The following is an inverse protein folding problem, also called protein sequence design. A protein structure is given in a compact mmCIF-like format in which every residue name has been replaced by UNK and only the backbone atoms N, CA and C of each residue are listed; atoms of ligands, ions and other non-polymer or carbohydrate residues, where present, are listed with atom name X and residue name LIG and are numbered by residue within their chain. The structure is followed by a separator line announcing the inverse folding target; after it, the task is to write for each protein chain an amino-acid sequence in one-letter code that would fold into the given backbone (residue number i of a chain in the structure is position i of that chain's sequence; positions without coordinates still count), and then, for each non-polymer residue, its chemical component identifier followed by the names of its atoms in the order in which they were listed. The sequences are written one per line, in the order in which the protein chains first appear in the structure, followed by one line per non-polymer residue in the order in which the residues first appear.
data_IF_432533053283
#
_entry.id   IF_432533053283
#
_cell.length_a   1.000
_cell.length_b   1.000
_cell.length_c   1.000
_cell.angle_alpha   90.00
_cell.angle_beta   90.00
_cell.angle_gamma   90.00
#
_symmetry.space_group_name_H-M   'P 1'
#
loop_
_entity.id
_entity.type
_entity.pdbx_description
1 polymer ?
#
# COMPACT_ATOMS: atom_id res chain seq x y z
N UNK A 1 -26.67 3.50 3.25
CA UNK A 1 -26.77 2.77 1.77
C UNK A 1 -24.99 1.97 1.17
N UNK A 2 -23.89 2.37 1.52
CA UNK A 2 -23.15 2.00 1.12
C UNK A 2 -22.66 0.96 2.36
N UNK A 3 -22.50 1.22 3.43
CA UNK A 3 -22.30 0.39 4.32
C UNK A 3 -23.88 -1.25 4.47
N UNK A 4 -24.41 -0.46 4.25
CA UNK A 4 -25.97 -1.44 4.29
C UNK A 4 -25.33 -2.32 3.02
N UNK A 5 -24.74 -1.69 1.58
CA UNK A 5 -24.50 -2.47 0.38
C UNK A 5 -23.02 -3.83 0.67
N UNK A 6 -22.33 -3.07 2.09
CA UNK A 6 -20.98 -3.81 1.75
C UNK A 6 -21.38 -5.20 2.80
N UNK A 7 -22.57 -4.65 3.49
CA UNK A 7 -23.30 -6.03 4.59
C UNK A 7 -23.78 -6.93 3.02
N UNK A 8 -24.39 -6.60 2.64
CA UNK A 8 -25.46 -7.34 1.86
C UNK A 8 -24.65 -8.35 0.96
N UNK A 9 -23.19 -7.51 0.39
CA UNK A 9 -22.51 -8.01 -0.84
C UNK A 9 -21.60 -9.08 0.34
N UNK A 10 -21.32 -8.96 1.35
CA UNK A 10 -20.46 -9.66 1.76
C UNK A 10 -21.35 -11.37 2.45
N UNK A 11 -22.41 -10.81 3.10
CA UNK A 11 -23.00 -11.98 3.22
C UNK A 11 -23.63 -12.67 1.98
N UNK A 12 -23.73 -12.12 1.03
CA UNK A 12 -23.77 -12.89 -0.34
C UNK A 12 -22.41 -14.08 -0.96
N UNK A 13 -20.93 -13.21 -0.69
CA UNK A 13 -19.93 -13.73 -1.16
C UNK A 13 -19.86 -15.00 -0.12
N UNK A 14 -20.21 -14.93 1.11
CA UNK A 14 -20.05 -15.86 2.28
C UNK A 14 -20.78 -17.62 2.09
N UNK A 15 -21.99 -16.91 2.02
CA UNK A 15 -23.16 -18.08 1.64
C UNK A 15 -23.68 -18.30 0.68
N UNK A 16 -23.46 -18.03 -0.73
CA UNK A 16 -23.19 -17.98 -2.25
C UNK A 16 -22.16 -18.17 -3.01
N UNK A 17 -22.29 -19.38 -3.84
CA UNK A 17 -21.07 -19.68 -4.69
C UNK A 17 -20.71 -20.81 -4.14
N UNK A 18 -19.70 -21.86 -5.60
CA UNK A 18 -19.36 -23.04 -5.32
C UNK A 18 -17.80 -22.68 -4.45
N UNK A 19 -17.58 -23.67 -3.48
CA UNK A 19 -16.29 -23.35 -3.32
C UNK A 19 -15.32 -24.82 -3.55
N UNK A 20 -14.09 -23.86 -4.44
CA UNK A 20 -12.93 -25.56 -5.44
C UNK A 20 -12.55 -25.50 -3.61
N UNK A 21 -12.94 -27.33 -4.17
CA UNK A 21 -12.44 -27.83 -2.28
C UNK A 21 -11.76 -28.85 -2.79
N UNK A 22 -10.07 -27.98 -2.68
CA UNK A 22 -9.10 -28.97 -2.58
C UNK A 22 -8.95 -29.72 -1.31
N UNK A 23 -8.22 -31.01 -1.61
CA UNK A 23 -7.31 -31.94 -0.48
C UNK A 23 -6.62 -30.90 0.11
N UNK A 24 -6.97 -31.13 1.84
CA UNK A 24 -5.86 -30.61 2.50
C UNK A 24 -4.42 -30.78 2.32
N UNK A 25 -4.41 -32.48 1.98
CA UNK A 25 -2.84 -32.88 1.74
C UNK A 25 -2.33 -32.35 0.80
N UNK A 26 -2.55 -31.83 -0.61
CA UNK A 26 -2.59 -31.48 -1.75
C UNK A 26 -2.12 -30.02 -1.46
N UNK A 27 -3.37 -28.75 -0.65
CA UNK A 27 -2.87 -27.62 -0.31
C UNK A 27 -1.16 -27.68 0.53
N UNK A 28 -1.00 -28.65 1.63
CA UNK A 28 0.03 -28.27 1.91
C UNK A 28 1.47 -29.12 1.50
N UNK A 29 1.20 -30.11 0.33
CA UNK A 29 2.17 -30.21 -0.64
C UNK A 29 2.39 -29.23 -1.81
N UNK A 30 1.65 -28.28 -1.96
CA UNK A 30 1.62 -27.32 -2.41
C UNK A 30 2.66 -26.08 -1.71
N UNK A 31 2.45 -25.82 -0.43
CA UNK A 31 2.75 -24.59 0.40
C UNK A 31 4.24 -25.03 0.59
N UNK A 32 4.83 -26.59 0.63
CA UNK A 32 6.29 -27.01 0.62
C UNK A 32 7.15 -26.79 -0.76
N UNK A 33 6.03 -26.76 -1.88
CA UNK A 33 6.38 -26.71 -3.18
C UNK A 33 6.85 -25.32 -3.30
N UNK A 34 5.66 -24.50 -2.78
CA UNK A 34 6.25 -22.87 -2.76
C UNK A 34 7.35 -22.29 -2.48
N UNK A 35 8.08 -23.06 -1.01
CA UNK A 35 8.64 -22.43 -0.20
C UNK A 35 10.16 -22.65 -1.05
N UNK A 36 9.92 -24.23 -1.83
CA UNK A 36 10.90 -24.63 -2.37
C UNK A 36 11.85 -23.88 -4.00
N UNK A 37 11.04 -23.24 -4.36
CA UNK A 37 10.45 -22.83 -5.58
C UNK A 37 10.92 -20.92 -5.81
N UNK A 38 10.34 -20.63 -4.64
CA UNK A 38 10.54 -18.78 -3.58
C UNK A 38 11.52 -18.81 -3.15
N UNK A 39 12.42 -20.01 -2.41
CA UNK A 39 13.76 -20.16 -1.67
C UNK A 39 13.63 -19.61 -0.15
N UNK A 40 12.36 -19.50 0.21
CA UNK A 40 11.80 -19.06 1.31
C UNK A 40 11.15 -20.58 2.44
N UNK A 41 11.42 -19.60 3.49
CA UNK A 41 10.36 -20.60 4.91
C UNK A 41 9.43 -19.62 5.26
N UNK A 42 8.64 -20.17 5.28
CA UNK A 42 6.93 -19.34 6.04
C UNK A 42 7.11 -20.01 7.38
N UNK A 43 6.68 -19.21 8.26
CA UNK A 43 6.18 -19.96 9.71
C UNK A 43 5.08 -20.68 9.69
N UNK A 44 4.55 -21.09 11.05
CA UNK A 44 3.42 -21.39 11.19
C UNK A 44 2.26 -21.12 10.83
N UNK A 45 2.22 -19.49 10.83
CA UNK A 45 0.94 -18.75 11.17
C UNK A 45 0.95 -18.04 9.43
N UNK A 46 2.12 -17.87 9.05
CA UNK A 46 2.26 -17.51 7.54
C UNK A 46 1.59 -18.98 6.53
N UNK A 47 2.30 -20.28 6.97
CA UNK A 47 1.54 -21.41 6.63
C UNK A 47 0.00 -21.32 6.53
N UNK A 48 -0.52 -21.13 8.05
CA UNK A 48 -1.81 -21.11 8.09
C UNK A 48 -2.52 -19.98 7.18
N UNK A 49 -1.91 -18.67 7.16
CA UNK A 49 -2.83 -18.04 6.38
C UNK A 49 -3.04 -18.25 4.77
N UNK A 50 -1.85 -19.09 4.39
CA UNK A 50 -1.86 -19.19 2.61
C UNK A 50 -2.98 -20.43 2.86
N UNK A 51 -2.94 -21.15 3.88
CA UNK A 51 -3.89 -22.56 3.78
C UNK A 51 -5.43 -21.88 3.86
N UNK A 52 -6.03 -21.27 4.79
CA UNK A 52 -7.13 -20.06 5.23
C UNK A 52 -7.29 -19.40 3.66
N UNK A 53 -6.23 -18.54 2.98
CA UNK A 53 -6.34 -17.83 1.61
C UNK A 53 -7.30 -18.92 0.55
N UNK A 54 -6.61 -20.05 0.61
CA UNK A 54 -6.76 -20.79 -0.64
C UNK A 54 -8.79 -21.61 -0.11
N UNK A 55 -8.56 -22.04 1.02
CA UNK A 55 -9.85 -22.46 1.42
C UNK A 55 -10.91 -21.95 2.09
N UNK A 56 -10.85 -20.65 2.53
CA UNK A 56 -11.97 -19.66 2.49
C UNK A 56 -12.53 -18.68 1.32
N UNK A 57 -13.80 -18.50 1.48
CA UNK A 57 -14.38 -17.35 0.64
C UNK A 57 -13.96 -16.00 0.20
N UNK A 58 -14.04 -15.66 1.55
CA UNK A 58 -13.67 -14.32 1.89
C UNK A 58 -12.59 -14.39 3.21
N UNK A 59 -11.48 -13.81 3.14
CA UNK A 59 -10.11 -14.28 3.68
C UNK A 59 -9.76 -12.36 4.14
N UNK A 60 -9.13 -12.16 5.39
CA UNK A 60 -8.33 -11.16 5.46
C UNK A 60 -7.23 -11.38 5.98
N UNK A 61 -6.27 -11.09 5.90
CA UNK A 61 -4.50 -11.19 5.90
C UNK A 61 -4.46 -9.57 6.46
N UNK A 62 -3.99 -9.93 7.70
CA UNK A 62 -3.93 -8.37 8.55
C UNK A 62 -2.28 -8.71 8.65
N UNK A 63 -1.61 -7.12 9.37
CA UNK A 63 -0.05 -6.82 9.86
C UNK A 63 0.36 -6.17 9.91
N UNK A 64 1.57 -5.29 10.87
CA UNK A 64 2.28 -4.22 10.72
C UNK A 64 3.40 -4.39 9.69
N UNK A 65 3.86 -2.97 9.33
CA UNK A 65 5.08 -3.16 8.47
C UNK A 65 6.36 -4.27 8.64
N UNK A 66 6.89 -4.64 7.56
CA UNK A 66 7.34 -6.42 8.30
C UNK A 66 7.10 -7.52 8.52
N UNK A 67 5.88 -7.29 8.58
CA UNK A 67 5.48 -8.70 9.13
C UNK A 67 5.44 -9.52 7.69
N UNK A 68 5.71 -9.58 6.77
CA UNK A 68 5.98 -10.36 5.75
C UNK A 68 4.11 -10.78 4.61
N UNK A 69 3.15 -9.54 4.53
CA UNK A 69 2.56 -9.67 3.78
C UNK A 69 2.46 -9.93 2.51
N UNK A 70 3.29 -9.13 2.03
CA UNK A 70 3.47 -9.93 0.66
C UNK A 70 4.64 -11.05 0.31
N UNK A 71 5.18 -11.46 1.15
CA UNK A 71 5.65 -12.65 1.11
C UNK A 71 4.55 -13.92 0.72
N UNK A 72 3.46 -13.70 1.91
CA UNK A 72 2.64 -14.73 1.91
C UNK A 72 1.67 -14.26 0.51
N UNK A 73 1.62 -12.91 0.21
CA UNK A 73 0.39 -13.18 -1.10
C UNK A 73 1.60 -13.72 -2.12
N UNK A 74 2.46 -13.34 -2.46
CA UNK A 74 3.26 -14.40 -3.37
C UNK A 74 3.23 -16.01 -2.99
N UNK A 75 3.52 -16.61 -2.01
CA UNK A 75 3.15 -18.33 -1.44
C UNK A 75 1.73 -18.36 -2.12
N UNK A 76 0.55 -17.71 -1.46
CA UNK A 76 -1.00 -17.69 -1.64
C UNK A 76 -1.03 -17.86 -3.67
N UNK A 77 -0.62 -16.50 -3.92
CA UNK A 77 -0.83 -16.78 -5.88
C UNK A 77 0.05 -18.20 -6.39
N UNK A 78 1.09 -18.66 -5.25
CA UNK A 78 2.10 -20.09 -6.19
C UNK A 78 1.08 -21.08 -5.86
N UNK A 79 0.69 -20.79 -4.81
CA UNK A 79 -0.19 -22.45 -4.24
C UNK A 79 -1.35 -22.07 -4.78
N UNK A 80 -2.47 -21.12 -5.25
CA UNK A 80 -3.13 -21.15 -6.16
C UNK A 80 -2.74 -21.47 -7.27
N UNK A 81 -2.17 -21.10 -8.43
CA UNK A 81 -1.61 -21.21 -9.48
C UNK A 81 -1.44 -22.43 -9.93
N UNK A 82 -0.26 -22.98 -8.62
CA UNK A 82 -0.42 -24.67 -8.48
C UNK A 82 -1.57 -25.73 -9.01
N UNK A 83 -2.23 -25.55 -7.51
CA UNK A 83 -3.75 -26.12 -7.64
C UNK A 83 -4.74 -26.12 -8.62
N UNK A 84 -4.96 -25.03 -9.51
CA UNK A 84 -5.22 -24.81 -10.20
C UNK A 84 -4.37 -24.77 -12.01
N UNK A 85 -3.39 -25.67 -11.96
CA UNK A 85 -2.49 -25.86 -13.12
C UNK A 85 -2.14 -24.62 -14.08
N UNK A 86 -2.58 -23.44 -13.35
CA UNK A 86 -1.93 -21.53 -14.03
C UNK A 86 -0.81 -21.82 -14.66
N UNK A 87 -0.70 -21.06 -15.90
CA UNK A 87 0.80 -21.63 -16.20
C UNK A 87 1.23 -19.90 -15.92
N UNK A 88 1.76 -19.10 -14.93
CA UNK A 88 2.30 -17.74 -14.72
C UNK A 88 2.99 -17.59 -15.03
N UNK A 89 3.66 -18.13 -16.52
CA UNK A 89 4.10 -17.14 -18.21
C UNK A 89 3.10 -16.64 -18.23
N UNK A 90 1.92 -17.14 -18.47
CA UNK A 90 0.49 -16.48 -19.18
C UNK A 90 0.31 -15.28 -18.68
N UNK A 91 0.88 -14.53 -18.06
CA UNK A 91 0.36 -13.41 -16.96
C UNK A 91 -0.69 -12.68 -17.25
N UNK A 92 -1.09 -12.08 -18.20
CA UNK A 92 -2.57 -11.67 -18.67
C UNK A 92 -3.59 -12.69 -18.75
N UNK A 93 -3.73 -14.25 -18.92
CA UNK A 93 -4.60 -14.62 -18.84
C UNK A 93 -5.17 -15.41 -17.61
N UNK A 94 -4.50 -14.74 -16.37
CA UNK A 94 -4.51 -15.69 -15.15
C UNK A 94 -5.59 -14.88 -14.89
N UNK A 95 -6.85 -15.63 -13.76
CA UNK A 95 -8.35 -15.52 -13.54
C UNK A 95 -7.54 -14.77 -11.86
N UNK A 96 -6.63 -14.52 -11.65
CA UNK A 96 -6.08 -13.62 -10.70
C UNK A 96 -6.08 -12.56 -10.79
N UNK A 97 -7.11 -11.49 -10.63
CA UNK A 97 -6.92 -9.86 -10.43
C UNK A 97 -6.50 -9.21 -9.15
N UNK A 98 -5.19 -8.62 -9.35
CA UNK A 98 -4.73 -7.85 -8.69
C UNK A 98 -4.89 -6.11 -7.71
N UNK A 99 -5.30 -5.83 -6.81
CA UNK A 99 -5.66 -4.56 -6.42
C UNK A 99 -5.41 -3.64 -5.92
N UNK A 100 -5.51 -2.69 -5.56
CA UNK A 100 -4.69 -1.71 -4.58
C UNK A 100 -5.31 -0.36 -4.61
N UNK A 101 -6.13 0.55 -3.63
CA UNK A 101 -6.57 1.92 -3.75
C UNK A 101 -5.85 3.19 -4.53
N UNK A 102 -4.24 2.54 -4.51
CA UNK A 102 -3.41 3.69 -4.72
C UNK A 102 -2.77 3.23 -6.23
N UNK A 103 -2.35 3.76 -6.96
CA UNK A 103 -1.31 3.67 -8.21
C UNK A 103 -0.36 2.91 -7.79
N UNK A 104 0.23 3.73 -6.53
CA UNK A 104 1.45 3.24 -6.11
C UNK A 104 1.67 2.45 -5.87
N UNK A 105 0.77 1.39 -4.78
CA UNK A 105 0.67 0.43 -4.25
C UNK A 105 0.16 -0.92 -5.09
N UNK A 106 -0.65 -0.61 -6.41
CA UNK A 106 -0.47 -0.80 -7.69
C UNK A 106 0.98 -1.47 -8.03
N UNK A 107 1.38 -0.51 -8.01
CA UNK A 107 3.06 -0.74 -9.06
C UNK A 107 3.68 -1.81 -8.19
N UNK A 108 3.98 -1.25 -6.50
CA UNK A 108 4.58 -2.40 -5.95
C UNK A 108 4.24 -3.64 -5.90
N UNK A 109 2.79 -4.05 -5.76
CA UNK A 109 2.16 -5.20 -5.91
C UNK A 109 2.77 -5.79 -7.34
N UNK A 110 2.89 -5.05 -8.31
CA UNK A 110 3.29 -5.53 -9.37
C UNK A 110 5.01 -5.99 -9.74
N UNK A 111 5.68 -5.07 -9.07
CA UNK A 111 6.86 -5.37 -8.85
C UNK A 111 7.23 -6.79 -7.90
N UNK A 112 6.42 -6.48 -6.88
CA UNK A 112 6.77 -7.94 -5.93
C UNK A 112 5.92 -9.46 -6.44
N UNK A 113 5.49 -9.07 -7.41
CA UNK A 113 4.90 -10.34 -7.48
C UNK A 113 4.92 -10.64 -8.72
N UNK A 114 5.18 -9.95 -9.93
CA UNK A 114 5.27 -9.99 -11.24
C UNK A 114 4.55 -10.12 -11.89
N UNK A 115 3.04 -10.09 -11.01
CA UNK A 115 1.62 -10.54 -12.04
C UNK A 115 0.94 -8.82 -12.31
N UNK A 116 0.11 -8.51 -13.51
CA UNK A 116 -0.16 -7.47 -13.37
C UNK A 116 -0.78 -6.51 -12.74
N UNK A 117 -1.10 -5.67 -12.04
CA UNK A 117 -1.98 -5.02 -11.13
C UNK A 117 -2.12 -3.52 -11.33
N UNK A 118 -3.65 -3.15 -10.95
CA UNK A 118 -4.16 -1.56 -11.13
C UNK A 118 -4.32 -1.04 -9.80
N UNK A 119 -5.02 -0.09 -9.85
CA UNK A 119 -6.62 0.40 -8.87
C UNK A 119 -7.33 -0.17 -8.85
N UNK A 120 -7.92 0.15 -7.79
CA UNK A 120 -9.95 -0.66 -7.79
C UNK A 120 -10.64 0.13 -8.43
N UNK A 121 -10.23 1.28 -8.41
CA UNK A 121 -10.63 2.41 -9.61
C UNK A 121 -10.68 2.20 -11.16
N UNK A 122 -9.77 1.69 -11.52
CA UNK A 122 -8.99 1.17 -12.59
C UNK A 122 -10.30 -0.14 -13.15
N UNK A 123 -10.14 -0.87 -12.47
CA UNK A 123 -10.64 -2.23 -12.28
C UNK A 123 -12.17 -2.30 -12.67
N UNK A 124 -12.60 -1.00 -11.73
CA UNK A 124 -14.11 -0.38 -11.94
C UNK A 124 -14.51 0.74 -13.17
N UNK A 125 -13.53 0.37 -13.82
CA UNK A 125 -13.81 1.40 -15.13
C UNK A 125 -14.52 2.98 -14.33
N UNK A 126 -13.83 3.48 -13.38
CA UNK A 126 -14.06 4.70 -12.77
C UNK A 126 -12.71 5.56 -13.06
N UNK A 127 -12.30 5.80 -14.29
CA UNK A 127 -11.68 6.69 -15.29
C UNK A 127 -12.22 7.63 -15.26
N UNK A 128 -12.27 8.89 -14.87
CA UNK A 128 -12.39 10.39 -15.62
C UNK A 128 -13.48 10.87 -16.78
N UNK A 129 -13.91 9.88 -17.69
CA UNK A 129 -14.42 9.38 -18.57
C UNK A 129 -15.58 9.22 -18.43
N UNK A 130 -17.11 10.13 -18.80
CA UNK A 130 -18.40 9.92 -18.44
C UNK A 130 -18.74 8.27 -19.24
N UNK A 131 -18.10 7.13 -19.65
CA UNK A 131 -18.34 5.58 -19.69
C UNK A 131 -18.73 5.04 -19.11
N UNK A 132 -19.77 5.38 -18.33
CA UNK A 132 -20.51 4.93 -17.17
C UNK A 132 -21.03 3.09 -18.09
N UNK A 133 -20.71 3.07 -19.16
CA UNK A 133 -21.20 1.80 -19.63
C UNK A 133 -21.09 0.28 -19.39
N UNK A 134 -20.08 0.37 -18.43
CA UNK A 134 -19.36 -1.03 -18.20
C UNK A 134 -20.02 -1.31 -16.45
N UNK A 135 -20.78 -0.97 -16.00
CA UNK A 135 -20.98 -0.80 -14.48
C UNK A 135 -22.24 -1.87 -13.92
N UNK A 136 -22.18 -3.06 -15.32
CA UNK A 136 -23.06 -4.19 -15.31
C UNK A 136 -22.48 -5.64 -15.36
N UNK A 137 -21.38 -5.32 -15.66
CA UNK A 137 -20.02 -6.47 -15.60
C UNK A 137 -19.39 -7.28 -13.84
N UNK A 138 -19.53 -7.99 -13.77
CA UNK A 138 -18.56 -8.87 -12.61
C UNK A 138 -17.32 -8.67 -12.95
N UNK A 139 -16.26 -8.11 -12.06
CA UNK A 139 -15.15 -8.37 -12.34
C UNK A 139 -14.74 -9.34 -13.17
N UNK A 140 -14.17 -9.97 -13.80
CA UNK A 140 -13.73 -10.95 -14.61
C UNK A 140 -12.48 -11.59 -13.93
N UNK A 141 -13.00 -12.33 -12.93
CA UNK A 141 -11.31 -12.95 -12.27
C UNK A 141 -12.12 -14.17 -10.63
N UNK A 142 -11.16 -15.31 -10.74
CA UNK A 142 -11.65 -16.58 -10.19
C UNK A 142 -11.19 -16.15 -8.59
N UNK A 143 -10.22 -14.98 -8.55
CA UNK A 143 -9.58 -14.76 -7.09
C UNK A 143 -9.41 -13.12 -7.36
N UNK A 144 -9.62 -12.10 -6.52
CA UNK A 144 -9.51 -10.75 -6.34
C UNK A 144 -8.63 -11.20 -4.96
N UNK A 145 -7.16 -10.31 -4.99
CA UNK A 145 -6.46 -9.56 -4.24
C UNK A 145 -6.37 -8.17 -4.05
N UNK A 146 -6.74 -7.58 -2.76
CA UNK A 146 -6.87 -6.03 -2.72
C UNK A 146 -6.00 -6.21 -1.34
N UNK A 147 -4.61 -5.20 -1.94
CA UNK A 147 -3.65 -4.88 -1.21
C UNK A 147 -3.80 -3.39 -0.36
N UNK A 148 -3.63 -2.71 0.65
CA UNK A 148 -3.30 -1.50 1.22
C UNK A 148 -4.83 -1.22 1.48
N UNK A 149 -5.79 -2.21 2.54
CA UNK A 149 -7.29 -2.56 2.22
C UNK A 149 -7.78 -1.42 3.26
N UNK A 150 -6.87 -1.05 4.43
CA UNK A 150 -6.74 0.04 5.08
C UNK A 150 -7.36 1.43 4.75
N UNK A 151 -6.51 1.45 3.67
CA UNK A 151 -6.76 2.74 2.76
C UNK A 151 -8.03 2.85 2.03
N UNK A 152 -9.32 2.03 1.73
CA UNK A 152 -10.23 2.09 0.87
C UNK A 152 -11.33 2.53 1.96
N UNK A 153 -12.25 3.32 1.66
CA UNK A 153 -13.34 3.97 2.14
C UNK A 153 -14.50 2.83 2.27
N UNK A 154 -15.84 3.33 2.49
CA UNK A 154 -17.07 2.99 2.74
C UNK A 154 -17.49 2.80 1.11
N UNK A 155 -17.29 3.70 0.86
CA UNK A 155 -17.89 3.87 -0.83
C UNK A 155 -17.07 3.18 -1.72
N UNK A 156 -16.07 2.99 -1.63
CA UNK A 156 -15.21 2.53 -3.17
C UNK A 156 -15.15 1.20 -2.13
N UNK A 157 -15.34 0.23 -0.84
CA UNK A 157 -15.17 -0.72 -1.11
C UNK A 157 -17.05 -1.76 -0.75
N UNK A 158 -17.92 -0.33 -1.15
CA UNK A 158 -19.07 -1.10 -1.37
C UNK A 158 -19.52 -1.28 -2.89
N UNK A 159 -18.62 -0.36 -3.49
CA UNK A 159 -18.51 -0.29 -5.32
C UNK A 159 -17.42 -1.71 -5.66
N UNK A 160 -16.38 -1.82 -4.95
CA UNK A 160 -15.57 -3.07 -5.23
C UNK A 160 -16.45 -4.08 -5.03
N UNK A 161 -17.36 -4.60 -3.92
CA UNK A 161 -18.13 -5.57 -3.49
C UNK A 161 -19.08 -5.98 -4.42
N UNK A 162 -19.69 -5.12 -4.63
CA UNK A 162 -20.88 -5.02 -5.68
C UNK A 162 -20.39 -5.70 -7.27
N UNK A 163 -19.27 -5.72 -7.58
CA UNK A 163 -18.80 -6.28 -9.02
C UNK A 163 -18.15 -7.09 -8.49
N UNK A 164 -17.80 -8.12 -7.49
CA UNK A 164 -17.25 -9.26 -7.25
C UNK A 164 -18.46 -10.41 -7.22
N UNK A 165 -18.21 -11.31 -8.40
CA UNK A 165 -19.19 -12.58 -8.35
C UNK A 165 -18.94 -13.16 -7.33
N UNK A 166 -20.64 -14.05 -7.25
CA UNK A 166 -20.32 -14.90 -5.67
C UNK A 166 -19.36 -16.02 -5.96
N UNK A 167 -18.70 -16.44 -6.88
CA UNK A 167 -18.08 -17.49 -7.16
C UNK A 167 -16.30 -17.25 -7.03
N UNK A 168 -16.36 -15.77 -7.24
CA UNK A 168 -14.76 -15.28 -6.94
C UNK A 168 -14.70 -15.71 -5.66
N UNK A 169 -13.22 -15.89 -5.44
CA UNK A 169 -12.71 -15.45 -4.02
C UNK A 169 -11.90 -14.48 -3.92
N UNK A 170 -12.19 -13.75 -2.62
CA UNK A 170 -11.44 -12.14 -2.22
C UNK A 170 -10.54 -12.54 -1.05
N UNK A 171 -9.28 -12.41 -1.27
CA UNK A 171 -8.31 -11.37 -0.29
C UNK A 171 -7.95 -10.36 -0.12
N UNK A 172 -8.68 -9.76 1.30
CA UNK A 172 -8.48 -8.31 1.55
C UNK A 172 -7.10 -8.59 2.74
N UNK A 173 -6.28 -7.26 1.93
CA UNK A 173 -5.01 -7.51 2.76
C UNK A 173 -4.49 -5.92 3.33
N UNK A 174 -3.88 -6.09 4.73
CA UNK A 174 -4.20 -4.52 4.96
C UNK A 174 -3.27 -4.18 6.26
N UNK A 175 -3.41 -3.00 7.46
CA UNK A 175 -2.89 -3.05 8.71
C UNK A 175 -4.15 -2.38 9.45
N UNK A 176 -4.85 -2.64 9.67
CA UNK A 176 -5.78 -1.74 10.37
C UNK A 176 -5.23 -0.40 11.48
N UNK A 177 -4.16 -0.59 11.56
CA UNK A 177 -2.93 0.02 13.09
C UNK A 177 -2.57 1.22 12.27
N UNK A 178 -2.46 1.51 10.50
CA UNK A 178 -2.40 2.29 9.76
C UNK A 178 -3.54 3.54 9.79
N UNK A 179 -2.88 4.50 9.10
CA UNK A 179 -4.00 5.52 9.08
C UNK A 179 -5.31 5.06 8.06
N UNK A 180 -6.26 5.77 8.48
CA UNK A 180 -7.04 5.19 7.92
C UNK A 180 -7.49 5.95 6.48
N UNK A 181 -8.94 5.56 6.00
CA UNK A 181 -9.01 6.16 4.63
C UNK A 181 -8.98 7.60 4.70
N UNK A 182 -8.73 8.72 3.48
CA UNK A 182 -9.04 9.62 3.89
C UNK A 182 -10.34 10.56 3.69
N UNK A 183 -11.33 9.66 2.80
CA UNK A 183 -12.86 9.42 3.13
C UNK A 183 -13.03 8.77 4.30
N UNK A 184 -14.71 9.33 4.60
CA UNK A 184 -15.12 8.35 5.62
C UNK A 184 -15.45 6.58 5.55
N UNK A 185 -14.84 6.31 6.18
CA UNK A 185 -14.98 4.54 7.26
C UNK A 185 -13.55 4.38 7.33
N UNK A 186 -13.74 3.42 7.39
CA UNK A 186 -12.32 2.47 8.26
C UNK A 186 -13.46 1.02 8.03
N UNK A 187 -13.74 0.21 7.01
CA UNK A 187 -14.14 -0.49 6.84
C UNK A 187 -12.93 -2.12 6.89
N UNK A 188 -11.49 -1.90 6.84
CA UNK A 188 -11.12 -2.93 7.40
C UNK A 188 -11.20 -3.48 8.99
N UNK A 189 -11.01 -1.94 9.92
CA UNK A 189 -11.21 -2.23 11.26
C UNK A 189 -12.19 -2.51 11.64
N UNK A 190 -13.77 -2.28 10.86
CA UNK A 190 -14.61 -2.76 11.40
C UNK A 190 -15.09 -4.05 10.95
N UNK A 191 -14.61 -4.53 9.45
CA UNK A 191 -14.56 -5.84 9.19
C UNK A 191 -13.86 -6.69 10.19
N UNK A 192 -12.56 -6.18 10.43
CA UNK A 192 -11.72 -7.18 11.63
C UNK A 192 -12.28 -7.58 12.66
N UNK A 193 -13.37 -7.14 13.17
CA UNK A 193 -14.82 -6.59 14.46
C UNK A 193 -15.46 -8.20 14.34
N UNK A 194 -15.61 -8.69 13.00
CA UNK A 194 -16.75 -9.41 12.77
C UNK A 194 -16.06 -10.97 12.63
N UNK A 195 -16.47 -11.77 13.70
CA UNK A 195 -16.23 -13.15 14.00
C UNK A 195 -16.23 -14.43 12.75
N UNK A 196 -17.57 -14.08 12.12
CA UNK A 196 -17.57 -14.95 10.66
C UNK A 196 -16.31 -14.82 9.70
N UNK A 197 -16.23 -13.52 9.49
CA UNK A 197 -14.75 -13.62 8.23
C UNK A 197 -13.85 -13.95 9.21
N UNK A 198 -13.40 -14.98 8.13
CA UNK A 198 -11.77 -15.59 8.49
C UNK A 198 -10.63 -14.65 8.01
N UNK A 199 -9.69 -14.89 9.04
CA UNK A 199 -8.76 -13.67 9.47
C UNK A 199 -7.31 -14.18 10.18
N UNK A 200 -6.35 -13.59 9.57
CA UNK A 200 -4.76 -13.85 10.15
C UNK A 200 -4.22 -12.82 10.01
N UNK A 201 -3.62 -12.63 11.92
CA UNK A 201 -3.09 -11.29 11.78
C UNK A 201 -1.41 -11.83 11.94
N UNK A 202 -0.59 -11.10 11.11
CA UNK A 202 0.67 -11.46 11.03
C UNK A 202 1.37 -10.62 12.12
N UNK A 203 2.23 -11.11 13.44
CA UNK A 203 2.69 -10.26 14.33
C UNK A 203 4.26 -10.06 14.30
N UNK A 204 5.28 -11.32 13.87
CA UNK A 204 6.31 -11.17 13.66
C UNK A 204 6.84 -10.22 12.29
N UNK A 205 8.12 -9.56 13.40
CA UNK A 205 8.47 -8.81 12.36
C UNK A 205 9.74 -8.98 11.55
N UNK A 206 10.08 -9.28 10.05
CA UNK A 206 11.08 -10.03 9.77
C UNK A 206 12.45 -9.12 9.22
N UNK A 207 12.12 -8.05 9.10
CA UNK A 207 12.67 -6.83 8.63
C UNK A 207 13.86 -6.60 9.74
N UNK A 208 15.29 -6.71 9.60
CA UNK A 208 16.90 -6.42 9.94
C UNK A 208 16.58 -5.31 11.36
N UNK A 209 15.49 -5.35 11.40
CA UNK A 209 15.57 -3.83 12.00
C UNK A 209 14.78 -4.32 13.81
N UNK A 210 14.88 -5.59 14.40
CA UNK A 210 14.77 -5.68 15.71
C UNK A 210 15.24 -4.98 16.80
N UNK A 211 16.20 -4.46 16.17
CA UNK A 211 17.18 -3.23 16.86
C UNK A 211 16.88 -2.07 17.08
N UNK A 212 16.00 -1.62 16.21
CA UNK A 212 15.03 -0.70 15.50
C UNK A 212 14.59 0.04 16.34
N UNK A 213 14.97 1.25 16.89
CA UNK A 213 14.47 2.06 18.11
C UNK A 213 13.05 2.83 17.27
N UNK A 214 13.07 3.05 15.55
CA UNK A 214 12.12 3.84 15.51
C UNK A 214 10.80 2.37 15.25
N UNK A 215 11.01 1.33 15.20
CA UNK A 215 10.06 0.70 14.94
C UNK A 215 9.38 0.13 16.39
N UNK A 216 10.32 -0.17 17.75
CA UNK A 216 9.96 -0.03 18.80
C UNK A 216 8.48 0.96 19.08
N UNK A 217 9.53 2.37 19.18
CA UNK A 217 8.32 3.64 19.25
C UNK A 217 7.41 3.76 18.58
N UNK A 218 7.64 3.33 17.17
CA UNK A 218 6.33 3.33 16.57
C UNK A 218 5.24 2.05 17.12
N UNK A 219 5.25 1.00 17.25
CA UNK A 219 5.04 -0.02 18.28
C UNK A 219 4.10 0.57 19.53
N UNK A 220 4.92 1.46 19.69
CA UNK A 220 4.36 1.78 21.28
C UNK A 220 3.21 3.37 21.35
N UNK A 221 3.62 3.82 20.54
CA UNK A 221 2.47 4.62 20.19
C UNK A 221 1.27 4.48 19.66
N UNK A 222 1.35 3.15 18.68
CA UNK A 222 0.34 2.72 18.12
C UNK A 222 -0.61 1.93 19.37
N UNK A 223 0.02 1.80 20.49
CA UNK A 223 -0.35 1.24 21.47
C UNK A 223 -1.22 2.23 22.47
N UNK A 224 -1.05 3.91 21.87
CA UNK A 224 -1.35 4.60 22.76
C UNK A 224 -0.45 4.82 24.16
N UNK A 225 1.18 4.91 23.73
CA UNK A 225 1.96 4.76 25.02
C UNK A 225 3.13 5.50 24.33
N UNK A 226 3.89 6.52 25.12
CA UNK A 226 4.65 7.28 25.21
C UNK A 226 6.02 6.65 26.01
N UNK A 227 7.30 6.06 25.66
CA UNK A 227 7.78 5.64 26.30
C UNK A 227 8.55 6.88 26.93
N UNK A 228 9.06 6.68 28.25
CA UNK A 228 9.95 7.54 29.06
C UNK A 228 11.27 8.97 28.55
N UNK A 229 11.47 7.68 27.83
CA UNK A 229 13.02 8.04 26.67
C UNK A 229 12.95 8.51 25.17
N UNK A 230 11.47 8.54 24.76
CA UNK A 230 10.87 9.27 23.74
C UNK A 230 11.55 10.53 23.13
N UNK A 231 12.26 11.22 23.91
CA UNK A 231 12.77 12.42 23.62
C UNK A 231 14.39 12.47 23.33
N UNK A 232 15.12 10.71 23.68
CA UNK A 232 16.63 10.81 23.66
C UNK A 232 16.93 10.58 22.58
N UNK A 233 17.75 10.80 21.52
CA UNK A 233 18.84 10.33 21.37
C UNK A 233 19.21 8.97 20.96
N UNK A 234 18.96 8.25 19.95
CA UNK A 234 19.35 6.72 19.58
C UNK A 234 20.26 7.25 18.55
N UNK A 235 20.50 5.96 18.14
CA UNK A 235 21.31 5.69 16.72
C UNK A 235 20.99 5.73 16.13
N UNK A 236 19.52 5.83 15.57
CA UNK A 236 18.63 6.00 14.64
C UNK A 236 17.45 6.67 14.43
N UNK A 237 17.07 7.40 15.53
CA UNK A 237 16.41 8.58 15.61
C UNK A 237 16.76 9.54 16.83
N UNK A 238 16.42 11.05 16.61
CA UNK A 238 16.22 12.27 17.19
C UNK A 238 15.10 12.77 17.18
N UNK A 239 15.12 13.43 18.95
CA UNK A 239 13.82 13.82 19.02
C UNK A 239 14.44 15.62 19.07
N UNK A 240 13.47 16.35 18.74
CA UNK A 240 13.94 17.75 18.62
C UNK A 240 12.95 18.78 19.12
N UNK A 241 12.48 19.23 19.82
CA UNK A 241 11.37 20.43 20.55
C UNK A 241 11.79 21.67 19.45
N UNK A 242 10.83 22.26 19.16
CA UNK A 242 10.53 23.57 18.46
C UNK A 242 9.51 24.20 18.39
N UNK A 243 8.87 25.59 18.44
CA UNK A 243 8.41 26.58 17.81
C UNK A 243 8.13 26.28 16.36
N UNK A 244 7.09 26.97 15.64
CA UNK A 244 6.87 26.43 14.54
C UNK A 244 7.84 27.43 14.11
N UNK A 245 8.28 28.93 14.39
CA UNK A 245 9.31 29.62 13.27
C UNK A 245 10.92 29.03 13.57
N UNK A 246 11.06 28.18 14.34
CA UNK A 246 12.04 27.70 14.45
C UNK A 246 12.46 26.10 14.05
N UNK A 247 11.44 25.19 13.06
CA UNK A 247 11.09 24.29 12.18
C UNK A 247 12.00 24.48 11.51
N UNK A 248 11.71 25.38 10.27
CA UNK A 248 12.04 25.72 8.78
C UNK A 248 13.92 25.64 8.86
N UNK A 249 14.33 26.67 9.53
CA UNK A 249 16.04 26.64 10.09
C UNK A 249 16.69 25.29 10.79
N UNK A 250 15.68 24.54 11.49
CA UNK A 250 16.40 23.42 11.99
C UNK A 250 16.59 22.28 11.08
N UNK A 251 15.42 22.20 10.00
CA UNK A 251 15.12 20.78 9.27
C UNK A 251 16.47 21.55 7.97
N UNK A 252 16.62 22.68 7.70
CA UNK A 252 18.07 22.83 6.72
C UNK A 252 19.14 22.83 7.27
N UNK A 253 19.10 22.89 8.77
CA UNK A 253 20.49 22.53 9.30
C UNK A 253 20.61 20.93 9.53
N UNK A 254 19.68 19.79 9.93
CA UNK A 254 19.50 18.41 9.94
C UNK A 254 19.74 17.93 8.43
N UNK A 255 19.12 18.32 7.37
CA UNK A 255 19.27 18.01 6.12
C UNK A 255 20.73 18.42 5.23
N UNK A 256 21.12 19.23 5.96
CA UNK A 256 22.85 19.54 5.21
C UNK A 256 23.70 18.99 6.17
N UNK A 257 23.75 18.78 7.19
CA UNK A 257 24.29 17.92 8.25
C UNK A 257 24.29 16.21 7.71
N UNK A 258 22.59 15.82 7.15
CA UNK A 258 22.99 14.41 6.61
C UNK A 258 23.60 14.92 5.09
N UNK A 259 23.04 15.58 3.96
CA UNK A 259 23.74 15.23 2.91
C UNK A 259 25.48 15.01 3.11
N UNK A 260 26.13 16.50 3.98
CA UNK A 260 27.11 16.43 4.36
C UNK A 260 27.94 15.26 5.03
N UNK A 261 27.16 14.48 5.26
CA UNK A 261 27.14 12.91 6.13
C UNK A 261 27.62 11.96 4.74
N UNK A 262 27.46 12.30 4.24
CA UNK A 262 27.24 11.60 2.53
C UNK A 262 25.88 10.65 2.60
N UNK A 263 24.74 11.14 3.16
CA UNK A 263 23.22 10.85 3.10
C UNK A 263 22.89 11.72 1.21
N UNK A 264 22.56 10.73 0.75
CA UNK A 264 21.89 11.22 -0.77
C UNK A 264 21.06 12.13 -0.38
N UNK A 265 20.85 13.34 -1.18
CA UNK A 265 19.43 13.99 -1.35
C UNK A 265 18.75 13.72 -1.65
N UNK A 266 18.29 12.72 -2.54
CA UNK A 266 17.16 11.88 -3.00
C UNK A 266 16.66 10.77 -2.08
N UNK A 267 17.32 10.31 -1.12
CA UNK A 267 17.13 10.14 0.15
C UNK A 267 16.53 10.75 1.81
N UNK A 268 16.61 11.85 1.62
CA UNK A 268 16.09 12.49 2.47
C UNK A 268 14.18 12.91 2.15
N UNK A 269 13.86 12.87 3.00
CA UNK A 269 11.84 12.84 2.65
C UNK A 269 11.19 13.52 4.32
N UNK A 270 11.18 15.16 3.93
CA UNK A 270 10.49 15.69 4.96
C UNK A 270 9.02 15.00 5.05
N UNK A 271 8.49 15.06 5.91
CA UNK A 271 6.69 14.84 6.10
C UNK A 271 6.38 16.16 7.16
N UNK A 272 5.52 16.78 6.47
CA UNK A 272 4.72 18.02 7.36
C UNK A 272 2.90 17.89 7.44
N UNK A 273 2.52 17.72 8.60
CA UNK A 273 0.99 17.56 8.61
C UNK A 273 0.33 18.65 7.83
N UNK A 274 0.87 20.07 7.82
CA UNK A 274 -0.29 21.01 6.90
C UNK A 274 0.49 21.61 5.48
N UNK A 275 -0.29 21.90 5.27
CA UNK A 275 0.03 22.89 3.80
C UNK A 275 0.72 24.17 3.81
N UNK A 276 -0.07 24.58 4.55
CA UNK A 276 0.02 26.06 5.05
C UNK A 276 0.89 26.75 6.41
N UNK A 277 1.24 27.73 5.83
CA UNK A 277 2.00 28.33 7.74
C UNK A 277 3.92 28.19 7.43
N UNK A 278 4.70 28.97 8.42
CA UNK A 278 5.64 28.37 8.59
C UNK A 278 6.79 27.27 8.55
N UNK A 279 5.88 26.22 9.27
CA UNK A 279 6.28 24.59 9.03
C UNK A 279 5.45 24.22 8.18
N UNK A 280 4.78 24.46 6.77
CA UNK A 280 3.77 23.85 5.96
C UNK A 280 4.54 23.18 5.00
N UNK A 281 4.08 22.79 4.59
CA UNK A 281 4.50 22.02 2.97
C UNK A 281 5.29 22.88 1.66
N UNK A 282 3.87 23.96 1.84
CA UNK A 282 4.83 25.29 0.84
C UNK A 282 6.15 25.66 0.99
N UNK A 283 6.23 26.00 2.16
CA UNK A 283 7.47 26.94 2.64
C UNK A 283 8.86 25.51 3.10
N UNK A 284 8.61 24.40 3.50
CA UNK A 284 9.22 23.30 3.44
C UNK A 284 9.81 22.76 1.98
N UNK A 285 9.02 22.87 1.07
CA UNK A 285 9.12 22.51 -0.21
C UNK A 285 10.26 24.13 -0.65
N UNK A 286 10.11 25.06 -0.57
CA UNK A 286 10.86 26.09 -1.03
C UNK A 286 11.66 26.14 -0.34
N UNK A 287 12.37 25.77 0.80
CA UNK A 287 13.72 25.66 1.73
C UNK A 287 14.35 24.21 1.25
N UNK A 288 13.53 23.30 1.03
CA UNK A 288 14.45 21.74 0.39
C UNK A 288 14.91 22.50 -1.09
N UNK A 289 14.13 23.17 -1.72
CA UNK A 289 14.95 23.49 -3.12
C UNK A 289 15.50 23.92 -3.48
N UNK A 290 15.74 25.47 -2.40
CA UNK A 290 17.15 25.75 -2.65
C UNK A 290 17.80 25.45 -1.97
N UNK A 291 17.60 24.42 -0.90
CA UNK A 291 19.07 23.54 -0.21
C UNK A 291 19.77 22.68 -1.30
N UNK A 292 18.88 21.84 -1.69
CA UNK A 292 18.88 20.51 -2.60
C UNK A 292 19.36 20.82 -4.24
N UNK A 293 18.82 22.04 -4.81
CA UNK A 293 18.64 22.43 -6.24
C UNK A 293 19.16 24.05 -6.33
N UNK A 294 20.07 24.75 -5.75
CA UNK A 294 19.92 25.79 -5.51
C UNK A 294 20.18 26.40 -7.18
N UNK A 295 19.96 28.03 -7.34
CA UNK A 295 19.74 27.96 -8.39
C UNK A 295 20.89 28.25 -9.07
N UNK A 296 20.96 27.90 -10.10
CA UNK A 296 22.40 27.71 -11.39
C UNK A 296 22.10 28.75 -12.49
N UNK A 297 23.66 29.53 -12.80
CA UNK A 297 23.41 30.15 -14.12
C UNK A 297 22.66 29.24 -15.51
N UNK A 298 21.70 29.68 -15.97
CA UNK A 298 21.47 28.78 -17.32
C UNK A 298 20.44 28.07 -16.72
N UNK A 299 20.36 27.47 -15.65
CA UNK A 299 19.14 26.59 -15.32
C UNK A 299 17.70 26.67 -15.93
N UNK A 300 16.89 25.67 -16.70
CA UNK A 300 15.77 26.05 -16.77
C UNK A 300 14.93 25.48 -15.65
N UNK A 301 14.09 27.14 -16.03
CA UNK A 301 13.25 27.05 -14.99
C UNK A 301 11.51 27.25 -15.50
N UNK A 302 10.40 26.59 -14.93
CA UNK A 302 9.60 26.74 -15.55
C UNK A 302 8.34 27.41 -14.34
N UNK A 303 7.59 28.63 -14.52
CA UNK A 303 6.58 29.38 -13.17
C UNK A 303 5.25 28.87 -13.61
N UNK A 304 4.91 27.85 -12.21
CA UNK A 304 3.42 27.81 -12.30
C UNK A 304 2.65 28.45 -11.38
N UNK A 305 1.25 28.56 -11.44
CA UNK A 305 0.78 29.21 -10.45
C UNK A 305 0.87 29.58 -8.95
N UNK A 306 1.65 28.79 -8.18
CA UNK A 306 1.66 28.21 -7.24
C UNK A 306 2.81 27.78 -6.72
N UNK A 307 3.87 27.35 -7.52
CA UNK A 307 5.55 27.74 -7.16
C UNK A 307 6.35 27.27 -8.49
N UNK A 308 7.69 28.13 -8.64
CA UNK A 308 8.32 27.51 -9.77
C UNK A 308 9.38 26.49 -9.67
N UNK A 309 9.30 25.76 -10.77
CA UNK A 309 9.86 24.41 -11.22
C UNK A 309 11.48 24.51 -11.21
N UNK A 310 12.34 24.20 -10.95
CA UNK A 310 13.76 24.38 -11.63
C UNK A 310 14.13 22.84 -12.37
N UNK A 311 14.84 22.79 -13.25
CA UNK A 311 15.70 21.68 -14.31
C UNK A 311 16.09 20.75 -12.58
N UNK A 312 15.60 19.73 -12.61
CA UNK A 312 16.57 18.78 -11.54
C UNK A 312 15.87 18.88 -10.08
N UNK A 313 14.83 19.22 -10.72
CA UNK A 313 12.95 19.02 -9.03
C UNK A 313 13.10 18.08 -8.87
N UNK A 314 13.56 17.55 -7.66
CA UNK A 314 12.04 16.33 -7.74
C UNK A 314 10.47 16.66 -7.52
N UNK A 315 9.91 15.78 -8.03
CA UNK A 315 8.63 16.27 -8.21
C UNK A 315 7.78 15.14 -7.66
N UNK A 316 6.75 14.88 -7.43
CA UNK A 316 5.41 14.37 -7.25
C UNK A 316 4.27 14.40 -7.98
N UNK A 317 3.65 13.34 -8.83
CA UNK A 317 2.99 13.42 -9.19
C UNK A 317 1.18 13.03 -8.58
N UNK A 318 0.68 14.50 -9.02
CA UNK A 318 -0.86 14.28 -8.09
C UNK A 318 -1.89 13.92 -8.98
N UNK A 319 -2.15 13.52 -9.96
CA UNK A 319 -3.34 13.21 -11.06
C UNK A 319 -2.58 11.97 -11.43
N UNK A 320 -3.75 11.29 -11.84
CA UNK A 320 -3.65 9.60 -12.40
C UNK A 320 -3.34 10.34 -14.10
N UNK A 321 -2.12 9.73 -14.79
CA UNK A 321 -2.36 9.59 -16.09
C UNK A 321 -1.98 8.38 -16.75
N UNK A 322 -3.01 7.69 -17.71
CA UNK A 322 -3.20 6.24 -17.80
C UNK A 322 -2.46 6.17 -19.40
N UNK A 323 -2.31 7.32 -19.92
CA UNK A 323 -1.95 7.55 -20.96
C UNK A 323 0.01 7.16 -21.38
N UNK A 324 0.11 8.28 -20.42
CA UNK A 324 1.91 8.10 -19.97
C UNK A 324 2.01 7.00 -18.93
N UNK A 325 1.56 6.49 -18.88
CA UNK A 325 1.62 5.24 -17.58
C UNK A 325 2.12 5.70 -16.06
N UNK A 326 2.09 6.92 -15.50
CA UNK A 326 2.15 7.86 -14.62
C UNK A 326 0.80 7.79 -13.77
N UNK A 327 0.77 7.88 -12.24
CA UNK A 327 0.33 7.73 -11.79
C UNK A 327 0.04 8.81 -9.90
N UNK A 328 -0.71 9.10 -9.30
CA UNK A 328 -0.45 10.16 -8.40
C UNK A 328 0.42 9.53 -6.99
N UNK A 329 1.18 9.85 -6.88
CA UNK A 329 2.26 9.48 -5.90
C UNK A 329 3.41 8.61 -6.71
N UNK A 330 3.61 9.48 -7.99
CA UNK A 330 4.91 8.70 -8.84
C UNK A 330 5.72 9.64 -8.92
N UNK A 331 7.21 9.83 -8.06
CA UNK A 331 8.11 10.42 -8.39
C UNK A 331 8.86 10.72 -9.02
N UNK A 332 9.12 11.74 -9.62
CA UNK A 332 10.02 11.85 -11.02
C UNK A 332 11.36 13.23 -10.67
N UNK A 333 11.64 13.61 -11.86
CA UNK A 333 13.02 14.45 -12.14
C UNK A 333 12.18 15.62 -13.17
N UNK A 334 11.90 17.07 -12.87
CA UNK A 334 12.15 18.02 -13.94
C UNK A 334 12.58 18.27 -14.63
N UNK A 335 12.36 17.54 -16.08
CA UNK A 335 13.27 17.78 -17.14
C UNK A 335 13.53 19.55 -17.92
N UNK A 336 12.10 19.97 -17.33
CA UNK A 336 11.69 20.91 -18.14
C UNK A 336 12.10 21.46 -19.74
N UNK A 337 11.14 20.26 -20.42
CA UNK A 337 11.46 20.12 -21.92
C UNK A 337 10.50 21.53 -22.30
N UNK A 338 11.03 22.55 -23.02
CA UNK A 338 10.67 24.09 -23.44
C UNK A 338 10.00 23.56 -25.03
#
# INVERSE_FOLDING_TARGET
FAEEGIRSNLVRLLEKGHQDRFEDEKILSAISQAEDDLGIHYDQIQKQAIFDAITQKVFILTGGPGTGKTTVINGIISVYSQLRELDLKKKADLPILLAAPTGRAARRMNELTGLPSATIHRHLGMTGDDDTSHLDDYLDADFIIVDEFSMVDTWLANQLLSNISSNTKLLLVGDAEQLPSVSPGQVLADLLQIPIIPQTKLEKIYRQSQDSTIVTLASQIQKGLLPEDFTEKKADRSYFEARNEHIPPMIERITSAAIRSGIPAQDVQVLAPMYRGQAGIDQINSLMQNLINPVEKDQLTFEAPDCQYRQGDRVIHLVNDAESNVFNGDLGLSLIHI
#
